data_IF_273636312224
#
_entry.id   IF_273636312224
#
_cell.length_a   1.000
_cell.length_b   1.000
_cell.length_c   1.000
_cell.angle_alpha   90.00
_cell.angle_beta   90.00
_cell.angle_gamma   90.00
#
_symmetry.space_group_name_H-M   'P 1'
#
loop_
_entity.id
_entity.type
_entity.pdbx_description
1 polymer ?
#
# COMPACT_ATOMS: atom_id res chain seq x y z
N UNK A 1 46.26 45.96 2.27
CA UNK A 1 45.35 44.74 2.13
C UNK A 1 46.46 44.25 2.00
N UNK A 2 47.20 42.84 3.22
CA UNK A 2 46.39 42.17 4.30
C UNK A 2 47.79 42.07 5.22
N UNK A 3 46.82 42.50 6.38
CA UNK A 3 46.81 42.07 8.01
C UNK A 3 46.86 40.57 7.76
N UNK A 4 48.10 40.66 9.13
CA UNK A 4 48.22 39.07 9.99
C UNK A 4 48.78 39.85 11.27
N UNK A 5 48.13 39.72 12.22
CA UNK A 5 48.19 39.58 13.68
C UNK A 5 48.03 38.23 14.65
N UNK A 6 49.20 37.40 14.80
CA UNK A 6 49.43 36.52 16.35
C UNK A 6 48.14 36.06 17.18
N UNK A 7 48.15 34.20 16.70
CA UNK A 7 48.75 33.79 17.84
C UNK A 7 48.76 33.97 19.03
N UNK A 8 47.96 33.33 19.88
CA UNK A 8 48.19 32.36 21.13
C UNK A 8 48.90 33.50 22.36
N UNK A 9 48.44 33.01 23.62
CA UNK A 9 49.04 32.87 24.72
C UNK A 9 48.89 34.45 25.39
N UNK A 10 48.26 34.54 26.38
CA UNK A 10 48.36 34.55 28.03
C UNK A 10 46.63 33.92 28.82
N UNK A 11 47.39 32.99 28.89
CA UNK A 11 46.24 32.08 30.12
C UNK A 11 46.59 32.65 31.52
N UNK A 12 45.02 31.83 32.05
CA UNK A 12 45.13 32.09 33.25
C UNK A 12 45.28 33.40 34.91
N UNK A 13 43.69 33.52 34.96
CA UNK A 13 43.36 33.50 36.54
C UNK A 13 42.17 33.31 36.68
N UNK A 14 41.54 32.52 36.60
CA UNK A 14 40.51 31.15 37.47
C UNK A 14 40.23 31.80 38.26
N UNK A 15 38.55 31.83 38.74
CA UNK A 15 37.79 31.38 40.54
C UNK A 15 37.03 32.92 40.26
N UNK A 16 35.54 32.05 40.63
CA UNK A 16 34.64 32.65 41.54
C UNK A 16 33.64 33.73 40.27
N UNK A 17 32.34 33.01 39.80
CA UNK A 17 31.14 33.48 40.35
C UNK A 17 30.79 32.52 39.51
N UNK A 18 29.45 31.35 39.65
CA UNK A 18 28.49 31.15 38.82
C UNK A 18 26.92 31.94 39.36
N UNK A 19 27.13 32.13 38.37
CA UNK A 19 25.78 32.97 38.01
C UNK A 19 24.43 32.27 36.91
N UNK A 20 24.37 31.14 36.99
CA UNK A 20 23.24 31.03 36.08
C UNK A 20 22.37 31.99 35.81
N UNK A 21 22.34 32.68 34.37
CA UNK A 21 21.46 32.67 33.45
C UNK A 21 20.11 31.82 33.38
N UNK A 22 19.32 31.56 34.33
CA UNK A 22 18.02 30.91 33.86
C UNK A 22 17.23 32.32 33.94
N UNK A 23 16.89 31.99 32.26
CA UNK A 23 15.24 32.59 31.92
C UNK A 23 14.30 31.74 31.80
N UNK A 24 13.13 32.92 32.21
CA UNK A 24 12.04 31.18 33.05
C UNK A 24 11.57 30.27 32.04
N UNK A 25 11.18 28.99 31.86
CA UNK A 25 10.55 28.41 31.06
C UNK A 25 9.11 28.61 32.08
N UNK A 26 7.65 29.27 31.69
CA UNK A 26 6.76 30.09 32.35
C UNK A 26 6.31 27.98 32.05
N UNK A 27 5.66 28.04 32.76
CA UNK A 27 5.30 26.53 33.15
C UNK A 27 3.61 27.19 32.88
N UNK A 28 2.90 26.90 31.49
CA UNK A 28 1.15 27.06 31.56
C UNK A 28 0.49 25.42 31.96
N UNK A 29 0.66 25.31 33.24
CA UNK A 29 -0.06 24.09 33.11
C UNK A 29 -1.77 24.39 32.42
N UNK A 30 -2.19 23.21 32.50
CA UNK A 30 -3.55 22.62 32.44
C UNK A 30 -4.80 23.78 32.79
N UNK A 31 -5.47 24.15 31.94
CA UNK A 31 -6.73 24.30 31.80
C UNK A 31 -6.99 23.00 30.92
N UNK A 32 -7.80 22.31 31.76
CA UNK A 32 -8.28 21.20 31.76
C UNK A 32 -10.32 21.37 31.07
N UNK A 33 -10.50 22.08 29.43
CA UNK A 33 -11.56 21.99 28.84
C UNK A 33 -11.20 20.94 28.22
N UNK A 34 -11.82 19.87 28.43
CA UNK A 34 -12.26 18.68 27.69
C UNK A 34 -12.75 18.33 26.16
N UNK A 35 -11.21 19.07 25.43
CA UNK A 35 -11.58 18.18 24.01
C UNK A 35 -10.46 17.59 23.74
N UNK A 36 -11.73 16.41 23.99
CA UNK A 36 -10.98 15.25 22.94
C UNK A 36 -9.54 14.62 22.40
N UNK A 37 -8.64 14.24 23.10
CA UNK A 37 -7.95 13.18 22.40
C UNK A 37 -8.46 12.59 20.90
N UNK A 38 -8.23 13.34 20.18
CA UNK A 38 -8.15 12.47 18.77
C UNK A 38 -7.12 11.82 18.65
N UNK A 39 -6.28 10.78 19.44
CA UNK A 39 -5.51 9.81 18.57
C UNK A 39 -6.38 9.66 17.25
N UNK A 40 -5.91 10.88 16.44
CA UNK A 40 -6.31 10.50 14.91
C UNK A 40 -5.23 9.23 14.12
N UNK A 41 -5.82 7.96 13.83
CA UNK A 41 -5.04 7.26 12.94
C UNK A 41 -4.15 7.25 11.64
N UNK A 42 -4.68 8.90 11.39
CA UNK A 42 -3.86 9.45 10.38
C UNK A 42 -3.32 10.96 10.67
N UNK A 43 -1.36 10.45 10.44
CA UNK A 43 -1.08 11.99 10.45
C UNK A 43 -1.51 13.20 10.03
N UNK A 44 -1.51 14.27 10.77
CA UNK A 44 -1.81 15.53 10.10
C UNK A 44 -0.72 15.79 8.92
N UNK A 45 -1.08 16.23 7.68
CA UNK A 45 -2.92 16.78 7.54
C UNK A 45 -3.67 15.86 7.20
N UNK A 46 -3.54 14.67 7.07
CA UNK A 46 -4.46 13.57 6.84
C UNK A 46 -5.56 13.02 7.56
N UNK A 47 -7.07 13.01 7.06
CA UNK A 47 -7.92 13.05 7.70
C UNK A 47 -8.33 11.22 7.92
N UNK A 48 -9.39 11.11 8.64
CA UNK A 48 -9.65 9.12 8.65
C UNK A 48 -11.01 9.24 8.01
N UNK A 49 -11.25 8.35 6.67
CA UNK A 49 -12.51 8.28 5.99
C UNK A 49 -12.41 6.77 5.70
N UNK A 50 -13.69 6.20 6.39
CA UNK A 50 -13.42 4.40 6.30
C UNK A 50 -12.03 3.82 6.49
N UNK A 51 -11.63 4.27 7.49
CA UNK A 51 -10.10 4.12 7.92
C UNK A 51 -9.02 3.81 6.88
N UNK A 52 -8.97 4.78 6.43
CA UNK A 52 -8.05 5.16 5.40
C UNK A 52 -7.69 6.88 5.77
N UNK A 53 -6.65 6.93 5.23
CA UNK A 53 -6.18 8.38 5.33
C UNK A 53 -5.80 8.92 4.12
N UNK A 54 -6.58 10.06 4.04
CA UNK A 54 -7.06 10.87 2.95
C UNK A 54 -6.13 12.73 3.06
N UNK A 55 -6.27 13.05 1.97
CA UNK A 55 -5.74 14.49 2.25
C UNK A 55 -6.92 15.44 1.02
N UNK A 56 -7.61 16.12 1.30
CA UNK A 56 -8.35 16.94 0.51
C UNK A 56 -7.65 18.35 0.44
N UNK A 57 -7.39 18.66 -0.80
CA UNK A 57 -6.62 20.21 -1.85
C UNK A 57 -7.60 20.78 -1.29
N UNK A 58 -6.93 22.21 -0.68
CA UNK A 58 -7.74 23.19 -0.88
C UNK A 58 -7.20 24.31 -2.58
N UNK A 59 -6.00 24.06 -2.68
CA UNK A 59 -5.69 24.56 -3.98
C UNK A 59 -5.81 23.35 -5.43
N UNK A 60 -6.43 23.96 -6.31
CA UNK A 60 -6.49 23.70 -7.44
C UNK A 60 -5.53 23.04 -8.75
N UNK A 61 -4.88 22.13 -8.92
CA UNK A 61 -3.84 21.97 -9.66
C UNK A 61 -4.07 21.04 -11.28
N UNK A 62 -3.37 20.94 -12.62
CA UNK A 62 -3.33 20.17 -13.29
C UNK A 62 -3.24 18.46 -12.39
N UNK A 63 -3.71 17.83 -13.42
CA UNK A 63 -3.42 16.12 -12.83
C UNK A 63 -2.02 15.64 -12.59
N UNK A 64 -1.52 16.36 -13.67
CA UNK A 64 0.02 15.92 -13.59
C UNK A 64 0.74 16.46 -12.40
N UNK A 65 0.54 17.86 -11.71
CA UNK A 65 0.90 18.31 -10.74
C UNK A 65 0.35 18.26 -9.53
N UNK A 66 -0.47 17.79 -9.62
CA UNK A 66 -1.94 17.43 -8.12
C UNK A 66 -0.96 15.81 -8.23
N UNK A 67 -0.69 14.80 -9.19
CA UNK A 67 0.46 13.61 -8.84
C UNK A 67 1.49 13.95 -8.06
N UNK A 68 2.48 15.05 -8.55
CA UNK A 68 3.71 15.19 -7.83
C UNK A 68 3.40 15.55 -6.70
N UNK A 69 2.68 16.51 -6.54
CA UNK A 69 2.15 17.05 -5.04
C UNK A 69 2.07 16.36 -4.13
N UNK A 70 1.62 14.98 -3.89
CA UNK A 70 1.02 13.68 -3.21
C UNK A 70 2.22 13.12 -3.13
N UNK A 71 2.50 13.07 -4.31
CA UNK A 71 4.45 12.22 -3.97
C UNK A 71 5.41 13.02 -3.17
N UNK A 72 5.04 14.00 -3.86
CA UNK A 72 5.87 15.22 -2.81
C UNK A 72 5.73 15.35 -1.36
N UNK A 73 4.37 14.63 -1.08
CA UNK A 73 4.79 14.68 0.50
C UNK A 73 5.33 13.61 1.11
N UNK A 74 5.56 12.35 0.43
CA UNK A 74 6.23 11.34 0.31
C UNK A 74 7.21 11.39 0.78
N UNK A 75 7.89 12.59 1.08
CA UNK A 75 9.21 13.36 1.18
C UNK A 75 9.66 12.90 3.26
N UNK A 76 10.34 12.16 3.16
CA UNK A 76 11.00 11.70 4.89
C UNK A 76 9.57 10.97 5.32
N UNK A 77 8.78 10.25 4.74
CA UNK A 77 7.64 9.25 5.02
C UNK A 77 8.22 7.91 5.09
N UNK A 78 7.62 6.61 5.39
CA UNK A 78 7.43 5.36 5.65
C UNK A 78 6.66 5.05 4.15
N UNK A 79 5.77 5.81 4.16
CA UNK A 79 4.96 5.76 3.43
C UNK A 79 4.60 6.54 1.98
N UNK A 80 4.61 5.65 0.72
CA UNK A 80 3.89 6.61 -0.08
C UNK A 80 2.63 7.26 0.02
N UNK A 81 2.58 8.72 -0.68
CA UNK A 81 1.26 9.20 -1.18
C UNK A 81 0.92 9.32 -2.21
N UNK A 82 0.17 8.92 -2.91
CA UNK A 82 -0.27 8.99 -4.00
C UNK A 82 -1.58 10.16 -4.33
N UNK A 83 -2.20 10.05 -5.82
CA UNK A 83 -3.80 10.36 -5.59
C UNK A 83 -4.34 9.13 -5.47
N UNK A 84 -5.33 9.62 -4.73
CA UNK A 84 -6.64 8.76 -4.27
C UNK A 84 -7.11 7.76 -5.21
N UNK A 85 -6.97 6.45 -4.68
CA UNK A 85 -7.51 5.46 -6.01
C UNK A 85 -8.46 4.57 -5.13
N UNK A 86 -9.54 3.84 -5.91
CA UNK A 86 -10.62 3.04 -5.36
C UNK A 86 -10.76 2.07 -5.66
N UNK A 87 -11.38 0.84 -4.95
CA UNK A 87 -11.70 -0.36 -5.46
C UNK A 87 -13.22 -0.65 -4.90
N UNK A 88 -14.30 -0.39 -5.78
CA UNK A 88 -15.63 0.15 -5.30
C UNK A 88 -16.82 -0.89 -4.63
N UNK A 89 -16.28 -2.28 -5.08
CA UNK A 89 -16.33 -3.94 -3.76
C UNK A 89 -16.33 -3.13 -2.50
N UNK A 90 -15.34 -2.34 -2.20
CA UNK A 90 -15.42 -2.02 -0.48
C UNK A 90 -15.83 -0.62 0.05
N UNK A 91 -16.67 -1.30 0.95
CA UNK A 91 -17.30 -0.17 1.58
C UNK A 91 -16.37 1.41 2.11
N UNK A 92 -14.78 0.88 2.63
CA UNK A 92 -14.10 2.05 2.93
C UNK A 92 -14.16 3.51 1.36
N UNK A 93 -13.99 2.26 0.35
CA UNK A 93 -14.45 3.09 -0.62
C UNK A 93 -15.97 4.01 -1.20
N UNK A 94 -16.97 3.48 -0.36
CA UNK A 94 -17.51 4.34 -0.27
C UNK A 94 -18.24 5.26 0.60
N UNK A 95 -17.21 4.92 2.13
CA UNK A 95 -16.76 6.42 2.53
C UNK A 95 -16.47 7.48 1.80
N UNK A 96 -15.47 7.39 1.34
CA UNK A 96 -14.91 8.28 0.49
C UNK A 96 -15.73 8.99 -0.67
N UNK A 97 -16.34 8.11 -1.33
CA UNK A 97 -17.47 8.71 -2.03
C UNK A 97 -18.75 9.60 -1.26
N UNK A 98 -18.79 9.36 -0.35
CA UNK A 98 -19.99 9.98 0.86
C UNK A 98 -19.30 11.32 0.95
N UNK A 99 -17.80 11.59 1.33
CA UNK A 99 -17.17 12.17 1.82
C UNK A 99 -17.01 13.56 0.78
N UNK A 100 -16.52 13.16 -0.05
CA UNK A 100 -16.84 13.82 -1.43
C UNK A 100 -18.48 14.20 -1.74
N UNK A 101 -19.17 13.57 -1.88
CA UNK A 101 -20.59 14.25 -1.55
C UNK A 101 -21.04 15.59 -0.86
N UNK A 102 -20.63 14.88 1.19
CA UNK A 102 -21.01 15.82 2.04
C UNK A 102 -19.95 17.39 1.40
N UNK A 103 -19.06 17.46 0.94
CA UNK A 103 -18.05 18.53 0.95
C UNK A 103 -18.78 19.42 -0.53
N UNK A 104 -19.69 18.68 -1.68
CA UNK A 104 -19.99 18.89 -2.76
C UNK A 104 -18.88 19.81 -4.08
N UNK A 105 -17.92 19.10 -3.60
CA UNK A 105 -16.74 19.09 -4.29
C UNK A 105 -16.52 18.16 -5.90
N UNK A 106 -15.28 19.00 -6.93
CA UNK A 106 -15.17 18.47 -8.09
C UNK A 106 -13.46 17.91 -7.18
N UNK A 107 -12.88 16.63 -7.45
CA UNK A 107 -11.64 16.39 -7.10
C UNK A 107 -10.78 15.37 -8.24
N UNK A 108 -9.72 15.58 -8.39
CA UNK A 108 -8.69 14.44 -9.03
C UNK A 108 -8.84 13.47 -8.45
N UNK A 109 -8.47 12.52 -8.90
CA UNK A 109 -8.33 11.16 -8.04
C UNK A 109 -7.50 10.64 -9.09
N UNK A 110 -6.76 9.04 -8.56
CA UNK A 110 -5.68 9.02 -9.07
C UNK A 110 -5.91 8.19 -10.55
N UNK A 111 -6.56 8.09 -11.42
CA UNK A 111 -7.52 7.80 -12.92
C UNK A 111 -6.42 8.48 -13.47
N UNK A 112 -6.28 8.30 -14.74
CA UNK A 112 -5.89 8.17 -16.32
C UNK A 112 -6.29 7.20 -17.11
N UNK A 113 -6.30 7.79 -18.40
CA UNK A 113 -6.37 7.09 -19.65
C UNK A 113 -5.34 7.51 -21.21
N UNK A 114 -4.47 7.31 -21.16
CA UNK A 114 -3.98 7.66 -22.34
C UNK A 114 -4.15 7.62 -23.60
N UNK A 115 -5.16 6.19 -24.08
CA UNK A 115 -5.40 6.36 -25.35
C UNK A 115 -7.42 6.00 -25.32
N UNK A 116 -7.64 6.78 -24.04
CA UNK A 116 -9.29 7.05 -24.03
C UNK A 116 -9.88 6.15 -23.76
N UNK A 117 -9.69 4.31 -23.67
CA UNK A 117 -10.17 3.32 -23.12
C UNK A 117 -9.82 2.58 -21.94
N UNK A 118 -8.76 2.48 -22.23
CA UNK A 118 -7.58 1.68 -21.24
C UNK A 118 -7.50 2.89 -20.02
N UNK A 119 -8.22 2.37 -18.79
CA UNK A 119 -7.78 3.10 -17.83
C UNK A 119 -7.01 2.85 -16.35
N UNK A 120 -5.69 3.03 -15.99
CA UNK A 120 -5.35 2.92 -15.29
C UNK A 120 -5.47 4.21 -14.13
N UNK A 121 -4.63 3.47 -13.09
CA UNK A 121 -4.71 4.04 -11.64
C UNK A 121 -2.74 4.08 -11.64
N UNK A 122 -2.73 5.62 -10.98
CA UNK A 122 -1.89 6.10 -11.19
C UNK A 122 -0.46 4.76 -10.25
N UNK A 123 -1.01 3.69 -9.95
CA UNK A 123 -0.17 2.81 -9.44
C UNK A 123 -0.51 1.64 -10.45
N UNK A 124 -0.11 2.04 -11.87
CA UNK A 124 -0.43 1.17 -12.82
C UNK A 124 -1.44 -0.25 -13.26
N UNK A 125 -2.46 0.09 -11.84
CA UNK A 125 -3.35 -1.28 -12.01
C UNK A 125 -4.67 -0.73 -13.08
N UNK A 126 -5.60 -1.53 -13.69
CA UNK A 126 -6.11 -1.49 -14.16
C UNK A 126 -7.69 -0.64 -13.46
N UNK A 127 -8.04 -0.04 -14.28
CA UNK A 127 -9.43 0.71 -13.67
C UNK A 127 -10.29 -0.17 -14.10
N UNK A 128 -10.74 -1.41 -13.02
CA UNK A 128 -12.35 -2.08 -13.28
C UNK A 128 -13.23 -1.47 -12.98
N UNK A 129 -13.97 0.14 -12.95
CA UNK A 129 -14.96 0.76 -12.99
C UNK A 129 -16.01 0.53 -14.39
N UNK A 130 -17.63 -0.67 -13.87
CA UNK A 130 -18.12 -0.02 -15.11
C UNK A 130 -19.14 0.60 -14.98
N UNK A 131 -20.59 0.41 -15.30
CA UNK A 131 -21.41 1.32 -14.91
C UNK A 131 -21.89 0.38 -13.59
N UNK A 132 -22.46 1.23 -13.03
CA UNK A 132 -23.01 2.47 -12.80
C UNK A 132 -22.36 3.81 -11.90
N UNK A 133 -20.69 3.49 -11.93
CA UNK A 133 -19.70 4.20 -11.44
C UNK A 133 -19.73 5.54 -12.23
N UNK A 134 -19.64 5.29 -13.49
CA UNK A 134 -19.72 6.44 -14.63
C UNK A 134 -20.70 7.19 -14.46
N UNK A 135 -20.61 9.19 -14.50
CA UNK A 135 -21.66 9.31 -15.35
C UNK A 135 -22.24 8.79 -16.53
N UNK A 136 -24.00 9.56 -16.82
CA UNK A 136 -24.41 9.17 -18.13
C UNK A 136 -22.98 9.03 -19.61
N UNK A 137 -22.61 8.60 -20.12
CA UNK A 137 -22.56 8.29 -21.17
C UNK A 137 -20.82 8.79 -21.23
N UNK A 138 -19.97 8.92 -20.08
CA UNK A 138 -18.76 8.56 -19.86
C UNK A 138 -18.08 7.46 -19.93
N UNK A 139 -16.89 7.05 -20.07
CA UNK A 139 -16.04 8.46 -20.53
C UNK A 139 -16.15 8.48 -21.86
N UNK A 140 -16.86 9.95 -22.35
CA UNK A 140 -17.31 10.96 -23.79
C UNK A 140 -15.66 11.24 -24.23
N UNK A 141 -14.41 11.19 -23.78
CA UNK A 141 -13.56 12.28 -24.78
C UNK A 141 -12.93 11.71 -25.72
N UNK A 142 -11.97 12.13 -26.58
CA UNK A 142 -11.06 11.62 -27.64
C UNK A 142 -9.93 10.29 -26.68
N UNK A 143 -8.87 11.18 -25.93
CA UNK A 143 -7.17 10.26 -25.50
C UNK A 143 -6.82 11.36 -24.24
N UNK A 144 -6.00 11.18 -24.20
CA UNK A 144 -5.16 11.58 -23.04
C UNK A 144 -6.00 12.42 -21.70
N UNK A 145 -7.11 11.54 -20.47
CA UNK A 145 -7.77 11.81 -19.59
C UNK A 145 -7.44 11.32 -18.38
N UNK A 146 -7.97 12.03 -17.56
CA UNK A 146 -7.80 12.46 -16.25
C UNK A 146 -9.16 12.28 -15.57
N UNK A 147 -9.21 11.23 -14.73
CA UNK A 147 -10.24 11.38 -13.51
C UNK A 147 -10.59 12.11 -12.28
N UNK A 148 -12.05 11.99 -12.83
CA UNK A 148 -12.49 13.08 -11.43
C UNK A 148 -13.52 12.30 -10.76
N UNK A 149 -13.70 12.93 -10.03
CA UNK A 149 -14.78 12.38 -8.69
C UNK A 149 -15.82 13.47 -8.75
N UNK A 150 -17.03 13.43 -8.84
CA UNK A 150 -17.73 14.51 -8.83
C UNK A 150 -19.18 14.81 -8.68
N UNK A 151 -19.77 14.98 -7.78
CA UNK A 151 -21.29 14.96 -7.24
C UNK A 151 -22.23 15.44 -8.28
N UNK A 152 -22.84 14.07 -8.70
CA UNK A 152 -24.31 14.76 -9.43
C UNK A 152 -25.29 14.77 -8.61
N UNK A 153 -26.37 15.77 -8.75
CA UNK A 153 -27.30 16.37 -8.08
C UNK A 153 -28.50 15.56 -8.68
N UNK A 154 -29.07 14.29 -8.49
CA UNK A 154 -30.55 14.01 -9.25
C UNK A 154 -31.79 14.42 -8.50
N UNK A 155 -31.21 15.47 -7.41
CA UNK A 155 -32.63 15.88 -6.55
C UNK A 155 -31.68 16.22 -5.01
N UNK A 156 -32.71 17.27 -4.45
CA UNK A 156 -32.50 18.00 -3.09
C UNK A 156 -32.25 16.78 -2.08
N UNK A 157 -32.43 15.59 -2.46
CA UNK A 157 -32.36 14.48 -1.44
C UNK A 157 -31.60 13.45 -1.97
N UNK A 158 -31.23 13.34 -2.96
CA UNK A 158 -30.05 12.59 -3.79
C UNK A 158 -28.96 12.93 -4.48
N UNK A 159 -27.95 13.19 -4.00
CA UNK A 159 -26.68 13.66 -4.47
C UNK A 159 -25.72 12.21 -4.17
N UNK A 160 -25.04 11.85 -5.56
CA UNK A 160 -23.98 10.94 -5.51
C UNK A 160 -23.01 11.18 -6.23
N UNK A 161 -21.76 10.98 -5.64
CA UNK A 161 -20.37 10.97 -6.42
C UNK A 161 -20.53 10.04 -7.43
N UNK A 162 -20.06 10.89 -8.82
CA UNK A 162 -19.92 9.89 -9.97
C UNK A 162 -18.93 10.20 -11.09
N UNK A 163 -18.12 9.40 -11.25
CA UNK A 163 -16.74 9.58 -12.26
C UNK A 163 -16.95 9.88 -13.43
N UNK A 164 -15.95 10.71 -13.80
CA UNK A 164 -15.85 11.77 -15.22
C UNK A 164 -14.76 11.60 -15.83
N UNK A 165 -14.48 11.60 -16.94
CA UNK A 165 -13.03 11.87 -17.89
C UNK A 165 -13.23 13.39 -17.67
N UNK A 166 -12.51 14.14 -17.61
CA UNK A 166 -11.81 15.05 -18.14
C UNK A 166 -9.95 15.40 -18.41
N UNK A 167 -10.09 16.46 -19.24
CA UNK A 167 -8.50 17.01 -19.76
C UNK A 167 -7.61 17.34 -18.66
N UNK A 168 -6.65 16.48 -18.26
CA UNK A 168 -5.62 16.46 -17.54
C UNK A 168 -5.13 18.08 -16.92
N UNK A 169 -4.82 19.05 -18.06
CA UNK A 169 -4.25 19.72 -18.21
C UNK A 169 -5.45 21.25 -17.41
N UNK A 170 -6.60 20.39 -17.14
CA UNK A 170 -7.23 21.28 -15.93
C UNK A 170 -7.17 21.35 -14.52
N UNK A 171 -7.25 22.64 -14.10
CA UNK A 171 -7.25 22.84 -12.69
C UNK A 171 -8.29 22.10 -11.49
N UNK A 172 -8.16 20.93 -10.84
CA UNK A 172 -9.47 20.96 -9.81
C UNK A 172 -8.46 20.44 -8.59
N UNK A 173 -9.01 20.45 -7.58
CA UNK A 173 -9.06 19.98 -6.51
C UNK A 173 -8.36 18.57 -6.17
N UNK A 174 -7.80 18.33 -5.38
CA UNK A 174 -7.15 16.53 -5.71
C UNK A 174 -7.22 16.11 -4.44
N UNK A 175 -7.34 15.07 -4.51
CA UNK A 175 -7.20 14.29 -3.21
C UNK A 175 -5.91 13.03 -3.14
N UNK A 176 -5.14 13.19 -1.93
CA UNK A 176 -3.87 12.43 -2.03
C UNK A 176 -4.60 11.35 -0.97
N UNK A 177 -3.92 10.09 -1.08
CA UNK A 177 -3.84 9.15 -0.14
C UNK A 177 -2.78 8.28 0.51
N UNK A 178 -2.88 8.26 1.70
CA UNK A 178 -1.22 8.02 2.11
C UNK A 178 -1.88 6.57 2.31
N UNK A 179 -0.97 5.52 1.33
CA UNK A 179 -1.12 4.33 1.15
C UNK A 179 -0.17 3.14 1.70
N UNK A 180 0.17 2.08 0.87
CA UNK A 180 1.08 1.20 1.71
C UNK A 180 2.59 1.73 1.70
N UNK A 181 3.48 0.96 2.10
CA UNK A 181 4.86 1.65 2.05
C UNK A 181 5.40 1.62 0.66
N UNK A 182 6.34 2.15 0.32
CA UNK A 182 7.17 2.50 -1.17
C UNK A 182 7.43 0.85 -1.58
N UNK A 183 7.01 0.72 -2.76
CA UNK A 183 7.09 -0.61 -3.39
C UNK A 183 5.74 -1.58 -3.14
N UNK A 184 5.43 -1.15 -2.00
CA UNK A 184 3.57 -1.86 -1.94
C UNK A 184 2.73 -1.65 -2.60
N UNK A 185 1.69 -2.44 -3.36
CA UNK A 185 0.61 -2.38 -3.95
C UNK A 185 0.02 -2.96 -3.17
N UNK A 186 -1.07 -1.71 -3.18
CA UNK A 186 -2.34 -2.62 -1.80
C UNK A 186 -3.66 -3.04 -2.47
N UNK A 187 -4.10 -4.18 -1.75
CA UNK A 187 -4.96 -5.05 -2.19
C UNK A 187 -5.69 -5.50 -1.03
N UNK A 188 -7.19 -5.10 -1.17
CA UNK A 188 -7.55 -4.97 0.31
C UNK A 188 -7.30 -3.70 1.35
N UNK A 189 -7.09 -4.53 2.49
CA UNK A 189 -6.72 -4.13 3.83
C UNK A 189 -5.35 -4.07 3.93
N UNK A 190 -4.64 -5.19 2.77
CA UNK A 190 -2.97 -5.45 2.83
C UNK A 190 -2.78 -4.83 2.30
N UNK A 191 -0.89 -4.71 2.28
CA UNK A 191 -0.16 -4.06 1.43
C UNK A 191 0.92 -5.23 0.52
N UNK A 192 1.66 -5.39 -0.20
CA UNK A 192 1.93 -6.68 -1.12
C UNK A 192 3.22 -5.90 -1.92
N UNK A 193 4.35 -6.65 -2.34
CA UNK A 193 5.49 -6.08 -2.78
C UNK A 193 5.76 -7.69 -3.68
N UNK A 194 5.64 -7.06 -5.41
CA UNK A 194 5.99 -8.71 -5.66
C UNK A 194 7.51 -8.11 -6.39
N UNK A 195 8.29 -9.06 -6.45
CA UNK A 195 9.64 -8.87 -6.11
C UNK A 195 10.34 -8.18 -7.68
N UNK A 196 9.28 -9.00 -8.43
CA UNK A 196 10.00 -8.53 -9.96
C UNK A 196 9.31 -7.50 -10.45
N UNK A 197 8.41 -7.00 -9.72
CA UNK A 197 7.61 -5.39 -10.02
C UNK A 197 8.47 -4.53 -9.75
N UNK A 198 9.71 -4.92 -8.76
CA UNK A 198 10.55 -3.72 -8.38
C UNK A 198 12.01 -4.19 -8.82
N UNK A 199 12.40 -5.40 -9.76
CA UNK A 199 13.10 -6.08 -10.51
C UNK A 199 14.65 -6.39 -9.30
N UNK A 200 14.10 -7.07 -8.20
CA UNK A 200 14.95 -7.62 -7.41
C UNK A 200 15.05 -9.23 -8.07
N UNK A 201 16.01 -9.78 -8.01
CA UNK A 201 16.30 -10.50 -8.26
C UNK A 201 15.88 -12.06 -7.83
N UNK A 202 15.45 -13.17 -8.47
CA UNK A 202 14.76 -14.27 -7.97
C UNK A 202 15.36 -14.76 -7.01
N UNK A 203 15.15 -15.55 -5.59
CA UNK A 203 15.87 -15.60 -4.26
C UNK A 203 15.56 -17.26 -4.08
N UNK A 204 16.86 -18.11 -3.30
CA UNK A 204 15.74 -19.38 -2.67
C UNK A 204 14.77 -18.72 -1.16
N UNK A 205 13.91 -19.82 -0.99
CA UNK A 205 12.78 -18.75 -0.25
C UNK A 205 13.11 -18.04 1.30
N UNK A 206 14.22 -18.80 1.56
CA UNK A 206 15.09 -18.65 3.02
C UNK A 206 15.38 -16.95 3.22
N UNK A 207 16.14 -16.72 1.58
CA UNK A 207 16.84 -15.17 1.39
C UNK A 207 15.72 -14.43 1.02
N UNK A 208 14.58 -14.84 -0.17
CA UNK A 208 13.49 -13.62 0.16
C UNK A 208 12.79 -13.51 1.06
N UNK A 209 12.39 -14.77 2.23
CA UNK A 209 11.81 -14.16 3.29
C UNK A 209 13.05 -13.35 4.36
N UNK A 210 14.04 -13.29 4.34
CA UNK A 210 15.01 -12.29 5.17
C UNK A 210 14.76 -11.22 4.64
N UNK A 211 14.63 -10.99 3.16
CA UNK A 211 14.67 -9.80 2.29
C UNK A 211 13.18 -9.11 2.48
N UNK A 212 12.02 -9.59 2.86
CA UNK A 212 10.59 -9.30 3.00
C UNK A 212 10.99 -8.88 4.75
N UNK A 213 11.80 -8.98 5.38
CA UNK A 213 11.75 -9.05 7.11
C UNK A 213 12.82 -8.05 7.18
N UNK A 214 13.74 -7.64 5.67
CA UNK A 214 14.44 -6.12 6.25
C UNK A 214 13.63 -5.09 5.56
N UNK A 215 12.24 -5.22 5.14
CA UNK A 215 12.14 -4.13 4.39
C UNK A 215 11.34 -3.08 5.86
N UNK A 216 12.04 -1.88 5.18
CA UNK A 216 11.26 -0.86 6.91
C UNK A 216 9.72 -0.12 6.27
N UNK A 217 9.11 -0.88 6.95
CA UNK A 217 7.38 -0.49 6.92
C UNK A 217 7.26 0.34 8.01
N UNK A 218 6.12 0.37 7.89
CA UNK A 218 5.37 1.65 9.57
C UNK A 218 5.57 0.86 10.82
N UNK A 219 6.06 1.96 11.80
CA UNK A 219 6.00 1.54 12.98
C UNK A 219 4.86 1.20 13.63
N UNK A 220 5.46 -0.17 14.60
CA UNK A 220 4.21 -1.05 15.24
C UNK A 220 3.43 -2.31 13.94
N UNK A 221 4.64 -1.95 12.59
CA UNK A 221 4.27 -3.21 11.53
C UNK A 221 5.57 -3.93 11.13
N UNK A 222 5.65 -5.06 10.55
CA UNK A 222 6.58 -6.04 10.15
C UNK A 222 6.34 -6.21 8.44
N UNK A 223 7.04 -6.16 7.80
CA UNK A 223 6.85 -7.28 6.12
C UNK A 223 7.25 -8.61 6.42
N UNK A 224 6.55 -9.54 6.25
CA UNK A 224 7.16 -10.80 5.85
C UNK A 224 6.60 -11.57 4.51
N UNK A 225 6.93 -12.51 4.19
CA UNK A 225 6.17 -13.70 3.22
C UNK A 225 5.10 -13.37 3.19
N UNK A 226 3.64 -13.39 2.32
CA UNK A 226 2.63 -13.50 2.14
C UNK A 226 2.27 -14.96 2.73
N UNK A 227 1.29 -14.63 3.55
CA UNK A 227 0.17 -15.58 3.54
C UNK A 227 -1.42 -15.44 3.80
N UNK A 228 -1.75 -16.71 3.66
CA UNK A 228 -3.15 -16.84 2.50
C UNK A 228 -4.45 -16.68 3.52
N UNK A 229 -5.58 -16.73 4.14
CA UNK A 229 -6.56 -16.74 4.72
C UNK A 229 -6.67 -16.22 6.16
N UNK A 230 -6.10 -14.90 5.89
CA UNK A 230 -6.27 -14.32 6.70
C UNK A 230 -7.96 -13.46 7.19
N UNK A 231 -8.14 -13.00 8.20
CA UNK A 231 -9.53 -11.95 8.07
C UNK A 231 -9.59 -10.74 7.23
N UNK A 232 -10.44 -10.81 6.22
CA UNK A 232 -10.89 -9.99 5.40
C UNK A 232 -9.70 -9.80 4.27
N UNK A 233 -9.07 -10.88 4.44
CA UNK A 233 -7.96 -11.12 2.75
C UNK A 233 -8.78 -11.71 2.00
N UNK A 234 -8.81 -10.99 0.81
CA UNK A 234 -9.12 -11.77 -0.60
C UNK A 234 -8.07 -12.39 -1.54
N UNK A 235 -8.23 -13.72 -0.40
CA UNK A 235 -7.19 -14.73 -1.79
C UNK A 235 -7.36 -14.91 -3.14
N UNK A 236 -8.34 -14.75 -3.26
CA UNK A 236 -8.54 -15.22 -4.55
C UNK A 236 -8.43 -14.21 -5.51
N UNK A 237 -8.50 -12.89 -5.26
CA UNK A 237 -8.22 -11.95 -6.05
C UNK A 237 -6.68 -11.62 -5.85
N UNK A 238 -5.85 -11.49 -4.72
CA UNK A 238 -4.65 -11.67 -4.11
C UNK A 238 -3.72 -12.69 -5.63
N UNK A 239 -4.34 -13.78 -5.52
CA UNK A 239 -3.26 -14.50 -6.17
C UNK A 239 -4.09 -14.50 -7.94
N UNK A 240 -4.71 -13.82 -8.16
CA UNK A 240 -5.19 -13.70 -9.25
C UNK A 240 -4.07 -12.58 -10.08
N UNK A 241 -4.25 -11.65 -9.37
CA UNK A 241 -3.69 -9.61 -9.58
C UNK A 241 -2.55 -9.48 -9.07
N UNK A 242 -1.75 -10.16 -8.14
CA UNK A 242 -0.61 -9.96 -8.28
C UNK A 242 0.19 -11.17 -8.75
N UNK A 243 0.04 -12.00 -9.14
CA UNK A 243 0.79 -13.36 -10.12
C UNK A 243 0.24 -12.57 -11.80
N UNK A 244 0.50 -11.56 -11.76
CA UNK A 244 -0.28 -11.18 -13.20
C UNK A 244 0.56 -11.65 -14.59
N UNK A 245 0.19 -13.00 -14.99
CA UNK A 245 0.42 -12.69 -16.74
C UNK A 245 1.70 -13.11 -17.01
N UNK A 246 2.50 -12.98 -16.80
CA UNK A 246 4.52 -12.89 -17.11
C UNK A 246 4.89 -13.55 -15.68
N UNK A 247 4.53 -13.35 -14.51
CA UNK A 247 5.45 -13.94 -13.22
C UNK A 247 5.47 -14.97 -12.96
N UNK A 248 6.06 -15.93 -13.02
CA UNK A 248 6.21 -17.50 -12.83
C UNK A 248 6.32 -17.24 -11.30
N UNK A 249 5.67 -19.18 -11.21
CA UNK A 249 6.05 -19.59 -9.51
C UNK A 249 6.55 -18.42 -8.29
N UNK A 250 5.83 -18.35 -7.52
CA UNK A 250 6.44 -17.06 -6.70
C UNK A 250 6.14 -17.38 -5.38
N UNK A 251 7.02 -17.03 -3.89
CA UNK A 251 7.08 -17.97 -3.17
C UNK A 251 6.04 -17.08 -2.23
N UNK A 252 5.64 -17.79 -1.01
CA UNK A 252 4.74 -17.40 -0.16
C UNK A 252 4.96 -18.15 1.09
N UNK A 253 4.67 -17.29 2.05
CA UNK A 253 4.74 -17.76 3.61
C UNK A 253 4.60 -19.37 4.19
N UNK A 254 4.42 -20.04 3.22
CA UNK A 254 4.16 -21.64 3.91
C UNK A 254 5.60 -22.80 3.87
N UNK A 255 5.43 -23.09 4.88
CA UNK A 255 6.81 -23.86 5.02
C UNK A 255 6.31 -25.26 5.71
N UNK A 256 6.97 -26.22 5.51
CA UNK A 256 6.91 -27.65 6.00
C UNK A 256 7.77 -27.99 7.23
N UNK A 257 6.87 -28.39 8.32
CA UNK A 257 7.32 -28.94 9.51
C UNK A 257 8.16 -30.15 9.45
N UNK A 258 9.08 -30.29 9.64
CA UNK A 258 9.97 -31.24 10.00
C UNK A 258 9.75 -32.33 9.07
N UNK A 259 9.79 -33.78 8.84
CA UNK A 259 10.19 -34.69 8.30
C UNK A 259 8.49 -35.23 7.66
N UNK A 260 7.29 -35.16 8.32
CA UNK A 260 5.98 -35.00 8.66
C UNK A 260 5.82 -34.11 7.56
N UNK A 261 4.65 -34.92 6.70
CA UNK A 261 3.64 -33.93 5.57
C UNK A 261 3.14 -33.00 6.60
N UNK A 262 3.29 -31.97 6.97
CA UNK A 262 3.18 -30.74 8.48
C UNK A 262 3.54 -29.45 7.32
N UNK A 263 2.02 -28.46 7.51
CA UNK A 263 2.70 -27.26 6.67
C UNK A 263 1.95 -26.53 7.29
N UNK A 264 2.72 -25.17 7.64
CA UNK A 264 1.92 -24.06 8.49
C UNK A 264 3.01 -22.84 7.74
N UNK A 265 1.64 -21.89 8.02
CA UNK A 265 2.12 -20.42 7.56
C UNK A 265 3.17 -19.77 8.31
N UNK A 266 3.92 -19.12 7.76
CA UNK A 266 5.30 -18.35 9.11
C UNK A 266 4.72 -17.62 9.77
N UNK A 267 3.13 -16.87 10.33
CA UNK A 267 2.09 -16.47 11.38
C UNK A 267 2.02 -17.56 12.33
N UNK A 268 2.28 -19.01 11.77
CA UNK A 268 1.80 -19.76 13.06
C UNK A 268 1.01 -20.88 12.92
N UNK A 269 0.37 -20.26 11.54
CA UNK A 269 -1.52 -21.04 11.55
C UNK A 269 -1.13 -22.28 10.95
N UNK A 270 -1.81 -23.34 11.14
CA UNK A 270 -1.71 -24.53 10.27
C UNK A 270 -2.48 -24.41 8.80
N UNK A 271 -1.72 -24.58 8.21
CA UNK A 271 -1.88 -25.27 6.62
C UNK A 271 -2.42 -26.95 6.28
N UNK A 272 -4.26 -27.50 6.68
CA UNK A 272 -4.78 -28.26 6.37
C UNK A 272 -3.93 -29.20 5.03
N UNK A 273 -3.48 -30.55 5.26
CA UNK A 273 -3.38 -31.02 3.84
C UNK A 273 -4.57 -31.17 2.53
N UNK A 274 -6.03 -31.05 3.30
CA UNK A 274 -6.82 -30.87 2.57
C UNK A 274 -7.70 -29.78 2.49
N UNK A 275 -7.07 -28.38 2.68
CA UNK A 275 -7.08 -27.00 2.72
C UNK A 275 -7.59 -26.95 1.02
N UNK A 276 -8.20 -25.67 0.44
CA UNK A 276 -8.90 -25.58 -0.72
C UNK A 276 -7.61 -24.79 -1.55
N UNK A 277 -6.80 -24.74 -0.89
CA UNK A 277 -5.46 -23.69 -1.59
C UNK A 277 -4.77 -24.59 -2.39
N UNK A 278 -4.20 -25.88 -2.09
CA UNK A 278 -3.22 -27.24 -2.63
C UNK A 278 -4.34 -27.00 -4.17
N UNK A 279 -2.88 -27.61 -5.09
CA UNK A 279 -3.33 -27.84 -6.36
C UNK A 279 -3.50 -29.37 -6.22
N UNK A 280 -4.74 -29.95 -7.25
CA UNK A 280 -4.92 -31.29 -7.60
C UNK A 280 -3.75 -32.11 -7.33
N UNK A 281 -3.44 -33.43 -6.50
CA UNK A 281 -2.24 -33.89 -6.01
C UNK A 281 -1.55 -33.13 -5.24
N UNK A 282 -1.57 -32.11 -4.37
CA UNK A 282 -0.84 -31.41 -3.73
C UNK A 282 -1.17 -31.78 -2.48
N UNK A 283 -0.48 -30.97 -1.11
CA UNK A 283 1.22 -31.57 -1.43
C UNK A 283 1.28 -32.88 -1.74
N UNK A 284 2.75 -33.05 -2.57
CA UNK A 284 3.01 -34.82 -2.59
C UNK A 284 4.12 -35.19 -2.03
N UNK A 285 3.30 -35.52 -0.60
CA UNK A 285 3.71 -35.70 0.37
C UNK A 285 4.87 -37.04 0.58
N UNK A 286 5.43 -37.24 -0.60
CA UNK A 286 6.44 -38.25 -0.70
C UNK A 286 5.91 -39.74 -1.12
N UNK A 287 5.39 -40.00 -2.64
CA UNK A 287 5.38 -41.22 -2.53
C UNK A 287 7.17 -42.08 -2.86
N UNK A 288 7.38 -42.32 -2.42
CA UNK A 288 8.89 -42.95 -1.90
C UNK A 288 10.19 -43.05 -2.84
N UNK A 289 10.07 -42.10 -4.13
CA UNK A 289 11.12 -42.00 -5.05
C UNK A 289 11.18 -40.71 -4.96
N UNK A 290 10.91 -39.29 -3.84
CA UNK A 290 11.02 -37.79 -3.99
C UNK A 290 12.30 -38.06 -2.18
N UNK A 291 13.45 -37.66 -2.47
CA UNK A 291 13.52 -37.08 -1.13
C UNK A 291 13.24 -36.10 -0.51
N UNK A 292 12.99 -35.90 0.37
CA UNK A 292 12.50 -35.17 1.60
C UNK A 292 13.58 -33.67 0.99
N UNK A 293 12.86 -32.63 0.31
CA UNK A 293 13.29 -31.46 -0.19
C UNK A 293 12.88 -30.80 1.31
N UNK A 294 13.36 -29.37 1.14
CA UNK A 294 12.85 -28.61 1.61
C UNK A 294 11.81 -27.98 0.74
N UNK A 295 10.32 -28.45 1.53
CA UNK A 295 9.33 -27.84 0.84
C UNK A 295 8.59 -26.80 1.23
N UNK A 296 9.49 -25.56 0.51
CA UNK A 296 8.91 -24.29 0.54
C UNK A 296 7.42 -23.97 -0.46
N UNK A 297 6.73 -23.39 0.23
CA UNK A 297 5.37 -23.05 -0.56
C UNK A 297 5.61 -22.10 -1.94
N UNK A 298 4.77 -22.10 -3.08
CA UNK A 298 4.85 -21.23 -4.26
C UNK A 298 3.34 -20.96 -4.47
N UNK A 299 3.18 -20.14 -5.63
CA UNK A 299 1.83 -20.10 -6.57
C UNK A 299 1.70 -20.71 -8.01
N UNK A 300 1.42 -21.88 -7.77
CA UNK A 300 1.45 -22.76 -9.44
C UNK A 300 0.27 -22.27 -10.35
N UNK A 301 1.06 -22.59 -11.66
CA UNK A 301 0.16 -22.44 -12.38
C UNK A 301 -1.18 -22.80 -12.63
N UNK A 302 -2.33 -21.70 -13.36
CA UNK A 302 -3.72 -21.62 -13.63
C UNK A 302 -4.37 -23.06 -13.99
N UNK A 303 -5.27 -23.66 -13.58
CA UNK A 303 -6.03 -24.59 -14.26
C UNK A 303 -7.01 -24.05 -15.05
N UNK A 304 -6.65 -24.38 -16.55
CA UNK A 304 -6.97 -23.63 -17.66
C UNK A 304 -8.55 -23.94 -17.36
N UNK A 305 -9.37 -24.58 -16.92
CA UNK A 305 -11.10 -24.22 -17.09
C UNK A 305 -11.53 -23.76 -15.95
N UNK A 306 -10.15 -22.91 -14.73
CA UNK A 306 -11.02 -22.42 -14.05
C UNK A 306 -10.83 -21.17 -13.62
N UNK A 307 -9.28 -20.78 -14.29
CA UNK A 307 -8.44 -19.44 -14.04
C UNK A 307 -8.48 -19.33 -12.66
N UNK A 308 -7.95 -20.05 -11.62
CA UNK A 308 -8.00 -20.85 -10.49
C UNK A 308 -6.47 -20.55 -10.67
N UNK A 309 -6.11 -19.73 -9.30
CA UNK A 309 -4.26 -20.86 -8.78
C UNK A 309 -4.28 -20.87 -7.27
N UNK A 310 -3.17 -21.96 -8.02
CA UNK A 310 -3.26 -23.13 -6.52
C UNK A 310 -1.69 -22.67 -5.62
N UNK A 311 -1.48 -22.99 -4.35
CA UNK A 311 0.01 -23.37 -3.73
C UNK A 311 0.02 -24.64 -4.03
N UNK A 312 1.74 -25.04 -4.59
CA UNK A 312 2.53 -26.28 -4.54
C UNK A 312 3.41 -26.24 -3.44
N UNK A 313 4.28 -27.22 -3.38
CA UNK A 313 5.48 -27.22 -2.36
C UNK A 313 6.43 -27.43 -3.52
N UNK A 314 7.76 -26.76 -3.28
CA UNK A 314 9.07 -26.97 -4.00
C UNK A 314 10.45 -26.98 -2.90
N UNK A 315 11.58 -27.29 -3.68
CA UNK A 315 12.32 -26.70 -2.85
C UNK A 315 12.67 -25.58 -2.80
N UNK A 316 13.18 -25.00 -1.25
CA UNK A 316 13.14 -24.28 -1.37
C UNK A 316 14.75 -23.43 -1.20
N UNK A 317 15.98 -24.05 -1.97
CA UNK A 317 17.09 -24.00 -2.69
C UNK A 317 16.98 -23.00 -4.52
N UNK A 318 15.83 -23.36 -4.67
CA UNK A 318 15.18 -22.98 -5.67
C UNK A 318 15.51 -21.60 -5.91
N UNK A 319 16.24 -20.46 -6.49
CA UNK A 319 15.60 -19.10 -7.23
C UNK A 319 14.50 -19.03 -7.81
N UNK A 320 13.68 -18.09 -6.76
CA UNK A 320 11.98 -17.82 -7.69
C UNK A 320 11.70 -15.92 -7.01
N UNK A 321 11.02 -15.58 -8.13
CA UNK A 321 10.73 -14.64 -7.54
C UNK A 321 9.66 -14.48 -5.85
N UNK A 322 9.19 -13.62 -5.66
CA UNK A 322 8.36 -13.75 -4.05
C UNK A 322 7.49 -12.56 -3.95
N UNK A 323 6.64 -12.49 -3.08
CA UNK A 323 5.85 -11.75 -2.48
C UNK A 323 5.56 -11.16 -1.30
N UNK A 324 6.06 -10.30 -0.88
CA UNK A 324 5.86 -9.64 0.68
C UNK A 324 4.56 -9.30 1.04
N UNK A 325 4.11 -9.69 2.17
CA UNK A 325 2.89 -8.64 2.82
C UNK A 325 3.39 -7.51 4.28
N UNK A 326 2.56 -6.82 4.17
CA UNK A 326 2.95 -6.03 5.52
C UNK A 326 1.78 -6.63 6.65
N UNK A 327 2.41 -6.61 7.55
CA UNK A 327 1.67 -7.12 8.51
C UNK A 327 1.37 -6.09 10.42
N UNK A 328 0.80 -5.92 10.91
CA UNK A 328 0.53 -5.38 12.26
C UNK A 328 1.33 -6.34 13.73
N UNK A 329 2.13 -5.48 13.84
CA UNK A 329 2.57 -6.01 15.32
C UNK A 329 1.41 -5.97 15.83
N UNK A 330 1.63 -7.47 16.81
CA UNK A 330 0.70 -7.80 17.64
C UNK A 330 0.61 -6.99 18.82
#
# INVERSE_FOLDING_TARGET
IQSLTMYQLVSLLIVEAVVLAHLPIETYGDIITGEKTISSRCRHPFVDVGNRCYFFSENELSFDDASKYCEGLSEGQVFGITLAMFDYSRKEDQDLLDAIASMNGTFWIGGKSEDGNQWKWVDDRDVNLQKPFWFQDEPNQVENKCLIAQVHNFNAEHSRTLLFDNECGNSFKFICESGCPIHFRRLGDYCYMTSSDIGVPDLPWQEARDYCQALSVYEGYHADLVVLGLPGQDDYYLMQHLITSEAHDSWIGGVKQGEECKFQWIDGRELAIGSLYWRDEEPDCGDQDHVDLSCEMYTGEAYVKSNRRYINEHEGSIAQPFICQMFKDA
#
